data_IF_671351250813
#
_entry.id   IF_671351250813
#
_cell.length_a   1.000
_cell.length_b   1.000
_cell.length_c   1.000
_cell.angle_alpha   90.00
_cell.angle_beta   90.00
_cell.angle_gamma   90.00
#
_symmetry.space_group_name_H-M   'P 1'
#
loop_
_entity.id
_entity.type
_entity.pdbx_description
1 polymer ?
#
# COMPACT_ATOMS: atom_id res chain seq x y z
N UNK A 1 -23.11 7.67 -2.09
CA UNK A 1 -22.34 8.47 -3.16
C UNK A 1 -21.81 9.77 -2.56
N UNK A 2 -22.74 10.81 -2.04
CA UNK A 2 -22.18 12.21 -1.82
C UNK A 2 -20.87 11.98 -0.88
N UNK A 3 -21.18 11.12 0.45
CA UNK A 3 -19.64 11.03 1.45
C UNK A 3 -18.21 10.79 1.09
N UNK A 4 -18.29 9.72 -0.04
CA UNK A 4 -17.27 9.51 -0.83
C UNK A 4 -17.18 10.67 -1.66
N UNK A 5 -17.56 11.36 -2.49
CA UNK A 5 -16.67 12.53 -2.83
C UNK A 5 -16.21 13.67 -1.94
N UNK A 6 -17.29 13.78 -0.82
CA UNK A 6 -16.68 15.22 -0.07
C UNK A 6 -15.42 14.35 0.24
N UNK A 7 -15.43 13.11 1.05
CA UNK A 7 -14.26 12.55 1.79
C UNK A 7 -12.68 12.69 0.76
N UNK A 8 -13.51 12.09 -0.40
CA UNK A 8 -12.01 12.33 -1.63
C UNK A 8 -11.60 14.16 -1.69
N UNK A 9 -12.45 15.05 -1.83
CA UNK A 9 -12.44 16.63 -2.15
C UNK A 9 -12.08 16.79 -1.16
N UNK A 10 -11.35 16.59 0.40
CA UNK A 10 -11.28 16.63 1.41
C UNK A 10 -9.49 15.93 1.14
N UNK A 11 -9.51 14.70 1.09
CA UNK A 11 -8.30 14.00 2.01
C UNK A 11 -7.53 14.19 0.50
N UNK A 12 -7.67 14.33 -1.00
CA UNK A 12 -6.94 14.36 -1.91
C UNK A 12 -6.21 16.07 -2.10
N UNK A 13 -6.78 17.16 -1.57
CA UNK A 13 -5.75 18.22 -1.28
C UNK A 13 -4.74 18.14 -0.07
N UNK A 14 -5.49 17.63 1.16
CA UNK A 14 -4.36 16.99 2.17
C UNK A 14 -3.33 16.18 1.99
N UNK A 15 -3.68 15.47 1.35
CA UNK A 15 -2.51 14.25 0.82
C UNK A 15 -1.65 15.11 -0.39
N UNK A 16 -1.81 16.01 -1.10
CA UNK A 16 -1.02 16.49 -2.26
C UNK A 16 -0.11 17.50 -0.78
N UNK A 17 -0.51 18.42 0.20
CA UNK A 17 0.17 19.46 0.76
C UNK A 17 1.05 18.71 1.68
N UNK A 18 0.78 16.98 1.98
CA UNK A 18 1.44 16.27 2.76
C UNK A 18 2.95 16.09 2.14
N UNK A 19 2.39 15.92 0.80
CA UNK A 19 3.71 15.47 -0.17
C UNK A 19 4.51 16.20 -0.53
N UNK A 20 4.23 17.36 -0.80
CA UNK A 20 4.89 18.57 -1.10
C UNK A 20 5.54 19.64 -0.03
N UNK A 21 4.60 19.49 1.23
CA UNK A 21 4.85 20.72 1.81
C UNK A 21 5.62 20.68 3.20
N UNK A 22 5.68 18.97 3.61
CA UNK A 22 6.37 18.21 4.69
C UNK A 22 7.66 18.30 4.60
N UNK A 23 8.43 18.62 5.11
CA UNK A 23 9.75 18.19 5.17
C UNK A 23 9.83 16.63 5.42
N UNK A 24 11.27 15.79 4.95
CA UNK A 24 10.94 14.87 4.85
C UNK A 24 11.01 14.08 6.22
N UNK A 25 11.08 13.90 6.95
CA UNK A 25 10.77 14.02 9.07
C UNK A 25 9.62 14.11 8.95
N UNK A 26 8.37 15.13 8.83
CA UNK A 26 7.50 14.98 9.30
C UNK A 26 6.39 14.40 8.29
N UNK A 27 7.05 14.13 6.87
CA UNK A 27 6.13 12.94 5.99
C UNK A 27 6.21 11.47 6.07
N UNK A 28 7.78 11.13 6.71
CA UNK A 28 7.78 10.08 7.38
C UNK A 28 6.60 9.91 8.58
N UNK A 29 6.85 10.65 9.84
CA UNK A 29 5.79 10.65 10.80
C UNK A 29 4.72 10.59 10.82
N UNK A 30 3.92 11.53 9.59
CA UNK A 30 2.52 11.14 8.84
C UNK A 30 2.51 9.98 7.78
N UNK A 31 3.35 9.30 7.41
CA UNK A 31 3.24 8.18 6.74
C UNK A 31 3.07 7.04 7.43
N UNK A 32 3.80 6.89 8.76
CA UNK A 32 4.75 5.75 9.36
C UNK A 32 2.49 5.76 10.70
N UNK A 33 2.13 7.11 10.86
CA UNK A 33 0.98 7.50 11.49
C UNK A 33 -0.01 6.39 10.69
N UNK A 34 -0.51 6.90 9.38
CA UNK A 34 -0.79 6.19 7.75
C UNK A 34 -0.65 5.14 8.21
N UNK A 35 0.24 4.21 8.10
CA UNK A 35 0.68 2.93 8.02
C UNK A 35 0.22 2.20 9.24
N UNK A 36 0.40 2.97 10.95
CA UNK A 36 -0.27 2.09 12.19
C UNK A 36 -1.69 1.84 11.44
N UNK A 37 -2.28 3.08 11.01
CA UNK A 37 -3.79 3.18 10.52
C UNK A 37 -4.13 1.68 9.72
N UNK A 38 -3.63 1.81 8.84
CA UNK A 38 -3.29 0.44 7.94
C UNK A 38 -3.58 -0.95 8.50
N UNK A 39 -2.36 -0.77 9.40
CA UNK A 39 -2.85 -2.23 10.69
C UNK A 39 -3.65 -2.42 11.60
N UNK A 40 -4.11 -1.07 11.93
CA UNK A 40 -5.29 -1.14 12.43
C UNK A 40 -6.48 -1.50 11.72
N UNK A 41 -6.96 -1.25 10.40
CA UNK A 41 -7.90 -2.08 9.78
C UNK A 41 -7.26 -3.19 9.78
N UNK A 42 -5.92 -3.68 9.58
CA UNK A 42 -5.91 -5.05 9.02
C UNK A 42 -6.10 -5.97 10.22
N UNK A 43 -6.19 -5.43 11.91
CA UNK A 43 -6.59 -6.26 12.91
C UNK A 43 -8.21 -6.94 12.50
N UNK A 44 -9.08 -6.19 11.97
CA UNK A 44 -10.26 -6.72 12.02
C UNK A 44 -9.91 -8.14 11.16
N UNK A 45 -9.28 -8.47 10.06
CA UNK A 45 -8.49 -10.00 9.64
C UNK A 45 -7.88 -10.73 10.79
N UNK A 46 -7.68 -10.21 11.63
CA UNK A 46 -6.81 -11.30 12.84
C UNK A 46 -8.10 -11.64 13.53
N UNK A 47 -9.15 -11.63 13.49
CA UNK A 47 -9.97 -12.03 14.99
C UNK A 47 -9.53 -12.32 16.42
N UNK A 48 -8.92 -11.23 16.34
CA UNK A 48 -7.96 -11.35 17.70
C UNK A 48 -9.14 -10.58 18.74
N UNK A 49 -9.06 -11.22 19.72
CA UNK A 49 -10.43 -11.00 20.93
C UNK A 49 -9.95 -8.98 21.75
N UNK A 50 -8.67 -8.28 21.06
CA UNK A 50 -8.11 -7.20 20.84
C UNK A 50 -7.56 -6.73 20.23
N UNK A 51 -8.31 -5.60 19.46
CA UNK A 51 -7.53 -5.02 18.81
C UNK A 51 -6.31 -4.15 18.64
N UNK A 52 -6.06 -4.22 20.01
CA UNK A 52 -5.30 -3.13 20.71
C UNK A 52 -4.17 -4.21 20.62
N UNK A 53 -4.51 -5.29 21.22
CA UNK A 53 -3.22 -6.34 21.38
C UNK A 53 -2.98 -6.59 19.83
N UNK A 54 -3.44 -6.74 19.07
CA UNK A 54 -3.01 -7.30 17.73
C UNK A 54 -2.46 -6.31 16.88
N UNK A 55 -2.49 -5.18 17.96
CA UNK A 55 -1.98 -3.60 16.99
C UNK A 55 0.13 -3.37 17.47
N UNK A 56 -0.24 -4.22 18.83
CA UNK A 56 1.28 -4.60 19.19
C UNK A 56 2.24 -5.07 18.17
N UNK A 57 2.29 -5.72 18.10
CA UNK A 57 3.21 -6.83 17.33
C UNK A 57 4.11 -5.18 16.02
N UNK A 58 2.06 -5.21 15.14
CA UNK A 58 2.46 -4.12 14.38
C UNK A 58 3.74 -2.73 14.07
N UNK A 59 2.98 -2.22 15.40
CA UNK A 59 3.98 -1.10 15.71
C UNK A 59 5.14 -1.31 16.49
N UNK A 60 5.57 -2.41 17.07
CA UNK A 60 6.87 -3.20 17.68
C UNK A 60 7.72 -3.01 16.40
N UNK A 61 7.38 -3.72 15.24
CA UNK A 61 7.64 -4.14 14.00
C UNK A 61 7.96 -2.78 13.37
N UNK A 62 7.22 -1.90 13.58
CA UNK A 62 7.46 -0.78 12.27
C UNK A 62 8.75 -0.27 13.32
N UNK A 63 8.71 0.40 14.12
CA UNK A 63 9.59 0.94 15.28
C UNK A 63 10.77 0.19 15.39
N UNK A 64 11.25 -0.64 14.65
CA UNK A 64 11.82 -1.42 14.94
C UNK A 64 12.73 -1.34 13.47
N UNK A 65 12.21 -1.82 12.76
CA UNK A 65 12.50 -1.30 11.04
C UNK A 65 13.31 0.38 11.08
N UNK A 66 12.94 1.24 11.89
CA UNK A 66 13.08 2.12 11.70
C UNK A 66 15.20 2.42 12.26
N UNK A 67 15.22 1.13 13.21
CA UNK A 67 16.70 0.89 13.60
C UNK A 67 17.65 0.02 12.77
N UNK A 68 17.00 -0.30 11.82
CA UNK A 68 17.99 -1.43 10.78
C UNK A 68 18.11 -0.61 9.69
N UNK A 69 17.07 0.32 8.99
CA UNK A 69 16.70 0.89 8.18
C UNK A 69 16.88 2.87 8.55
N UNK A 70 18.01 3.35 8.25
CA UNK A 70 17.83 4.41 8.69
C UNK A 70 17.40 5.34 7.51
N UNK A 71 16.31 6.30 8.30
CA UNK A 71 15.40 7.27 7.72
C UNK A 71 15.90 8.63 7.01
N UNK A 72 17.79 8.71 7.50
CA UNK A 72 17.97 9.94 6.68
C UNK A 72 18.24 9.83 5.16
N UNK A 73 18.07 11.45 4.55
CA UNK A 73 18.33 11.50 3.28
C UNK A 73 19.51 11.11 2.40
N UNK A 74 20.45 10.93 3.38
CA UNK A 74 21.82 10.27 2.76
C UNK A 74 21.49 8.41 2.67
N UNK A 75 21.14 7.82 3.83
CA UNK A 75 21.28 6.58 3.47
C UNK A 75 19.73 6.11 2.53
N UNK A 76 18.54 7.43 2.54
CA UNK A 76 17.53 6.56 1.61
C UNK A 76 17.88 7.36 -0.10
N UNK A 77 19.30 7.53 -0.07
CA UNK A 77 19.93 8.02 -1.45
C UNK A 77 20.68 6.75 -2.35
N UNK A 78 21.34 6.67 -1.09
CA UNK A 78 22.65 4.85 -0.98
C UNK A 78 22.02 4.21 -0.64
N UNK A 79 20.54 3.18 -1.39
CA UNK A 79 20.37 2.50 -0.59
C UNK A 79 21.36 1.10 -0.50
N UNK A 80 21.06 0.56 0.81
CA UNK A 80 22.15 -0.32 1.40
C UNK A 80 21.46 -1.77 1.57
N UNK A 81 22.10 -3.25 2.10
CA UNK A 81 21.40 -4.51 2.16
C UNK A 81 19.83 -4.42 2.91
N UNK A 82 19.41 -3.66 3.84
CA UNK A 82 18.43 -3.78 4.30
C UNK A 82 16.74 -3.35 3.90
N UNK A 83 17.53 -2.33 2.75
CA UNK A 83 16.18 -1.72 1.96
C UNK A 83 16.28 -2.31 0.84
N UNK A 84 16.97 -2.99 0.28
CA UNK A 84 16.78 -3.69 -0.68
C UNK A 84 16.12 -5.28 -0.37
N UNK A 85 16.54 -5.83 0.89
CA UNK A 85 15.38 -6.99 1.21
C UNK A 85 14.32 -6.75 2.07
N UNK A 86 13.79 -5.54 2.43
CA UNK A 86 12.15 -5.06 2.52
C UNK A 86 11.14 -4.72 1.04
N UNK A 87 12.13 -4.39 0.07
CA UNK A 87 11.65 -3.92 -1.03
C UNK A 87 11.76 -5.41 -1.70
N UNK A 88 12.64 -6.38 -1.77
CA UNK A 88 12.40 -7.81 -2.17
C UNK A 88 11.41 -8.73 -1.73
N UNK A 89 11.40 -8.51 -0.48
CA UNK A 89 10.15 -9.21 0.19
C UNK A 89 8.66 -8.61 -0.41
N UNK A 90 8.47 -7.46 -0.07
CA UNK A 90 7.46 -7.11 -0.91
C UNK A 90 6.62 -7.33 -1.89
N UNK A 91 7.66 -7.35 -3.36
CA UNK A 91 8.04 -7.47 -4.58
C UNK A 91 7.66 -9.24 -4.33
N UNK A 92 7.91 -10.19 -3.93
CA UNK A 92 7.68 -11.45 -3.96
C UNK A 92 6.33 -11.71 -3.09
N UNK A 93 6.35 -10.88 -2.33
CA UNK A 93 4.57 -11.11 -1.21
C UNK A 93 3.90 -10.60 -2.53
N UNK A 94 4.03 -9.51 -3.24
CA UNK A 94 2.65 -8.86 -4.23
C UNK A 94 2.91 -10.09 -4.83
N UNK A 95 3.67 -10.92 -5.82
CA UNK A 95 3.43 -12.11 -6.69
C UNK A 95 2.65 -13.07 -5.59
N UNK A 96 2.86 -13.46 -4.63
CA UNK A 96 2.15 -14.64 -3.80
C UNK A 96 0.98 -14.48 -3.91
N UNK A 97 0.63 -13.10 -3.08
CA UNK A 97 -0.67 -12.64 -2.63
C UNK A 97 -1.85 -12.21 -3.90
N UNK A 98 -1.34 -12.03 -5.32
CA UNK A 98 -1.96 -12.18 -6.49
C UNK A 98 -2.39 -13.66 -7.24
N UNK A 99 -1.19 -14.63 -6.79
CA UNK A 99 -1.73 -15.88 -6.90
C UNK A 99 -2.76 -16.40 -5.99
N UNK A 100 -2.40 -15.76 -4.90
CA UNK A 100 -3.59 -16.41 -3.98
C UNK A 100 -5.05 -15.54 -4.22
N UNK A 101 -5.46 -14.84 -4.83
CA UNK A 101 -6.29 -13.47 -4.97
C UNK A 101 -7.44 -14.31 -6.21
N UNK A 102 -6.14 -14.98 -7.51
CA UNK A 102 -6.31 -15.46 -8.61
C UNK A 102 -7.36 -17.06 -8.38
N UNK A 103 -6.15 -17.73 -7.27
CA UNK A 103 -6.99 -19.72 -6.79
C UNK A 103 -7.97 -18.99 -5.47
N UNK A 104 -8.50 -18.38 -5.25
CA UNK A 104 -9.00 -18.48 -3.88
C UNK A 104 -10.47 -18.77 -4.58
N UNK A 105 -11.40 -19.59 -3.91
CA UNK A 105 -11.14 -20.15 -2.34
C UNK A 105 -10.37 -20.65 -2.39
N UNK A 106 -9.94 -22.00 -2.95
CA UNK A 106 -8.95 -22.53 -2.97
C UNK A 106 -7.86 -22.72 -1.85
N UNK A 107 -7.00 -22.02 -1.97
CA UNK A 107 -6.14 -21.46 -0.62
C UNK A 107 -6.32 -21.11 0.53
N UNK A 108 -7.77 -21.02 0.64
CA UNK A 108 -8.41 -19.91 1.95
C UNK A 108 -7.59 -20.86 3.02
N UNK A 109 -7.86 -22.37 2.93
CA UNK A 109 -7.84 -23.84 4.03
C UNK A 109 -6.29 -23.47 4.88
N UNK A 110 -5.63 -23.15 3.74
CA UNK A 110 -4.07 -23.29 4.39
C UNK A 110 -3.94 -22.14 5.19
N UNK A 111 -4.64 -20.64 5.64
CA UNK A 111 -4.35 -19.62 5.70
C UNK A 111 -5.36 -19.22 6.84
N UNK A 112 -6.54 -19.33 6.31
CA UNK A 112 -7.65 -18.94 7.48
C UNK A 112 -7.76 -19.23 8.50
N UNK A 113 -7.56 -20.46 9.32
CA UNK A 113 -7.34 -20.65 10.90
C UNK A 113 -6.33 -20.30 11.38
N UNK A 114 -5.45 -19.19 10.93
CA UNK A 114 -3.76 -19.39 10.95
C UNK A 114 -3.44 -17.75 11.56
N UNK A 115 -3.60 -17.56 13.18
CA UNK A 115 -3.71 -15.86 13.00
C UNK A 115 -2.33 -15.45 12.90
N UNK A 116 -1.27 -16.58 12.73
CA UNK A 116 0.13 -15.41 12.77
C UNK A 116 0.66 -15.36 11.26
N UNK A 117 -0.25 -16.35 10.28
CA UNK A 117 0.05 -16.28 8.94
C UNK A 117 -0.31 -14.64 8.40
N UNK A 118 -1.80 -14.44 9.12
CA UNK A 118 -2.37 -13.30 9.06
C UNK A 118 -1.69 -12.17 9.73
N UNK A 119 -1.04 -11.77 10.50
CA UNK A 119 -0.12 -10.95 11.04
C UNK A 119 1.25 -10.54 10.01
N UNK A 120 1.17 -11.96 9.48
CA UNK A 120 2.74 -12.26 8.15
C UNK A 120 2.32 -11.42 7.23
N UNK A 121 0.94 -11.91 6.60
CA UNK A 121 0.42 -11.28 5.54
C UNK A 121 0.29 -9.58 5.89
N UNK A 122 -0.10 -9.08 6.89
CA UNK A 122 -0.20 -7.45 6.89
C UNK A 122 1.30 -6.85 7.25
N UNK A 123 2.24 -7.57 7.83
CA UNK A 123 3.42 -6.98 7.56
C UNK A 123 4.46 -7.06 6.30
N UNK A 124 3.91 -8.33 5.45
CA UNK A 124 4.51 -7.81 4.12
C UNK A 124 3.84 -7.39 3.39
N UNK A 125 2.73 -6.47 3.30
CA UNK A 125 1.85 -5.50 2.53
C UNK A 125 2.61 -4.39 3.09
N UNK A 126 2.49 -3.91 4.21
CA UNK A 126 2.39 -2.83 4.67
C UNK A 126 3.62 -1.78 4.82
N UNK A 127 4.85 -2.94 5.69
CA UNK A 127 5.96 -2.96 5.45
C UNK A 127 6.73 -2.25 4.32
N UNK A 128 6.55 -2.77 3.54
CA UNK A 128 7.23 -2.14 2.11
C UNK A 128 6.65 -1.68 1.80
N UNK A 129 5.21 -1.13 1.67
CA UNK A 129 4.60 0.13 1.19
C UNK A 129 5.33 1.45 2.11
N UNK A 130 5.81 1.05 3.21
CA UNK A 130 6.22 2.34 3.91
C UNK A 130 7.83 2.52 3.61
N UNK A 131 8.20 1.38 3.52
CA UNK A 131 9.93 2.12 2.95
C UNK A 131 9.72 2.59 1.55
N UNK A 132 8.96 2.08 0.87
CA UNK A 132 8.62 2.27 -0.67
C UNK A 132 8.73 3.42 -1.06
N UNK A 133 7.47 4.65 0.05
CA UNK A 133 6.78 5.39 -0.34
C UNK A 133 8.30 6.60 -0.04
N UNK A 134 8.54 6.06 1.63
CA UNK A 134 9.70 6.72 2.37
C UNK A 134 11.30 7.16 1.20
N UNK A 135 11.52 6.10 0.48
CA UNK A 135 12.56 6.03 -0.18
C UNK A 135 12.35 6.57 -1.51
N UNK A 136 11.01 6.51 -2.16
CA UNK A 136 10.89 7.06 -3.30
C UNK A 136 10.56 8.87 -3.03
N UNK A 137 10.12 9.18 -1.83
CA UNK A 137 9.59 10.65 -1.86
C UNK A 137 11.34 11.16 -1.11
N UNK A 138 12.42 10.89 -0.77
CA UNK A 138 13.50 11.05 -0.36
C UNK A 138 14.42 11.10 -1.43
N UNK A 139 13.73 10.71 -3.06
CA UNK A 139 15.34 10.58 -4.19
C UNK A 139 15.51 11.84 -4.28
N UNK A 140 16.49 12.02 -4.44
CA UNK A 140 17.67 13.26 -5.14
C UNK A 140 17.06 14.16 -4.14
N UNK A 141 16.59 14.23 -3.35
CA UNK A 141 16.06 15.67 -2.27
C UNK A 141 16.85 16.42 -1.70
N UNK A 142 18.27 16.66 -2.23
CA UNK A 142 19.54 17.18 -1.95
C UNK A 142 19.83 18.02 -3.88
N UNK A 143 19.28 17.57 -4.54
CA UNK A 143 19.78 17.88 -5.67
C UNK A 143 18.38 18.70 -5.91
N UNK A 144 16.90 18.63 -6.26
CA UNK A 144 15.64 19.14 -6.00
C UNK A 144 15.19 18.60 -4.87
N UNK A 145 14.40 19.67 -4.13
CA UNK A 145 13.38 18.93 -2.67
C UNK A 145 12.13 18.70 -3.39
N UNK A 146 11.75 18.66 -4.67
CA UNK A 146 10.70 18.40 -5.05
C UNK A 146 10.71 17.04 -5.73
N UNK A 147 11.88 16.45 -6.39
CA UNK A 147 12.21 15.38 -6.93
C UNK A 147 11.46 14.21 -6.63
N UNK A 148 11.80 13.57 -5.43
CA UNK A 148 10.93 12.85 -4.66
C UNK A 148 9.24 12.89 -4.37
N UNK A 149 8.85 14.18 -4.07
CA UNK A 149 7.08 14.60 -3.85
C UNK A 149 6.61 14.03 -5.37
N UNK A 150 7.29 14.43 -6.78
CA UNK A 150 6.94 14.44 -8.02
C UNK A 150 6.50 12.82 -8.29
N UNK A 151 7.65 12.35 -7.59
CA UNK A 151 7.46 10.59 -8.21
C UNK A 151 6.16 9.69 -7.12
N UNK A 152 6.38 10.49 -5.80
CA UNK A 152 5.18 10.17 -4.91
C UNK A 152 3.79 10.39 -5.54
N UNK A 153 3.93 11.48 -5.88
CA UNK A 153 2.64 11.99 -6.59
C UNK A 153 2.02 11.24 -7.84
N UNK A 154 3.19 11.16 -8.71
CA UNK A 154 2.84 10.57 -10.01
C UNK A 154 2.37 9.23 -9.79
N UNK A 155 2.85 7.76 -8.76
CA UNK A 155 2.33 7.12 -8.45
C UNK A 155 1.13 7.11 -8.10
N UNK A 156 0.76 8.02 -7.03
CA UNK A 156 -0.71 8.32 -6.75
C UNK A 156 -1.53 8.35 -7.63
N UNK A 157 -1.01 9.48 -8.56
CA UNK A 157 -2.17 9.44 -9.94
C UNK A 157 -2.59 8.52 -10.54
N UNK A 158 -1.12 7.29 -10.53
CA UNK A 158 -1.59 6.24 -11.57
C UNK A 158 -2.44 5.00 -10.75
N UNK A 159 -1.94 5.42 -9.32
CA UNK A 159 -3.21 4.18 -8.81
C UNK A 159 -4.64 5.11 -8.87
N UNK A 160 -5.02 6.41 -8.73
CA UNK A 160 -6.48 6.83 -8.65
C UNK A 160 -6.75 6.86 -10.51
N UNK A 161 -5.90 6.89 -11.74
CA UNK A 161 -6.26 6.46 -12.67
C UNK A 161 -6.75 5.06 -13.03
N UNK A 162 -5.93 3.84 -12.30
CA UNK A 162 -6.57 2.43 -12.31
C UNK A 162 -7.76 2.51 -11.76
N UNK A 163 -7.97 3.09 -10.70
CA UNK A 163 -9.30 2.56 -9.72
C UNK A 163 -11.00 3.53 -10.53
N UNK A 164 -10.02 4.39 -11.01
CA UNK A 164 -11.08 5.04 -11.67
C UNK A 164 -11.43 4.91 -13.33
N UNK A 165 -10.68 4.22 -13.86
CA UNK A 165 -10.74 3.80 -14.85
C UNK A 165 -11.27 2.52 -15.07
N UNK A 166 -10.80 1.48 -13.89
CA UNK A 166 -11.63 -0.02 -13.44
C UNK A 166 -12.86 0.36 -13.12
N UNK A 167 -13.13 1.32 -12.56
CA UNK A 167 -14.68 1.71 -11.84
C UNK A 167 -15.11 1.89 -13.11
N UNK A 168 -15.28 2.80 -14.33
CA UNK A 168 -15.85 3.19 -15.77
C UNK A 168 -16.32 2.08 -16.71
N UNK A 169 -14.53 1.38 -16.83
CA UNK A 169 -15.20 0.30 -17.83
C UNK A 169 -15.69 -0.57 -17.17
N UNK A 170 -15.48 -1.47 -15.96
CA UNK A 170 -16.50 -2.07 -15.32
C UNK A 170 -18.28 -1.73 -15.35
N UNK A 171 -18.60 -0.49 -15.21
CA UNK A 171 -19.73 -0.21 -15.17
C UNK A 171 -20.62 -0.05 -16.63
N UNK A 172 -19.59 0.69 -17.66
CA UNK A 172 -19.70 0.60 -18.89
C UNK A 172 -19.70 -0.74 -19.76
N UNK A 173 -18.64 -1.66 -19.61
CA UNK A 173 -18.00 -2.37 -20.35
C UNK A 173 -18.32 -4.01 -19.83
N UNK A 174 -18.38 -4.18 -18.70
CA UNK A 174 -18.70 -5.10 -18.06
C UNK A 174 -19.53 -6.13 -17.87
N UNK A 175 -19.18 -7.43 -18.51
CA UNK A 175 -19.92 -8.56 -18.81
C UNK A 175 -19.61 -9.71 -18.34
N UNK A 176 -17.95 -9.88 -18.09
CA UNK A 176 -17.89 -11.36 -17.58
C UNK A 176 -16.85 -10.83 -16.19
N UNK A 177 -17.00 -11.56 -15.16
CA UNK A 177 -16.42 -10.88 -13.84
C UNK A 177 -15.26 -11.86 -14.02
N UNK A 178 -14.22 -11.13 -13.32
CA UNK A 178 -12.52 -11.45 -13.30
C UNK A 178 -12.32 -12.77 -11.94
N UNK A 179 -12.66 -12.35 -11.20
CA UNK A 179 -13.16 -13.15 -9.77
C UNK A 179 -14.16 -12.81 -8.50
N UNK A 180 -15.24 -13.74 -9.62
CA UNK A 180 -16.64 -13.49 -8.34
C UNK A 180 -16.93 -13.90 -7.08
N UNK A 181 -15.73 -14.62 -6.14
CA UNK A 181 -16.00 -15.21 -5.60
C UNK A 181 -15.13 -13.72 -4.35
N UNK A 182 -13.62 -13.09 -5.21
CA UNK A 182 -13.00 -11.92 -4.79
C UNK A 182 -13.60 -10.48 -4.35
N UNK A 183 -14.04 -10.47 -5.56
CA UNK A 183 -14.98 -8.83 -5.85
C UNK A 183 -15.74 -9.60 -7.39
N UNK A 184 -17.01 -9.29 -6.97
CA UNK A 184 -18.38 -9.77 -7.61
C UNK A 184 -18.15 -8.54 -8.61
N UNK A 185 -17.68 -7.39 -8.16
CA UNK A 185 -18.15 -6.17 -9.31
C UNK A 185 -17.28 -6.16 -10.36
N UNK A 186 -15.57 -6.47 -10.40
CA UNK A 186 -14.86 -6.25 -10.93
C UNK A 186 -15.03 -7.41 -12.15
N UNK A 187 -15.12 -6.85 -13.37
CA UNK A 187 -14.74 -7.50 -14.82
C UNK A 187 -13.39 -7.56 -15.54
N UNK A 188 -13.40 -8.87 -16.38
CA UNK A 188 -12.04 -9.22 -17.00
C UNK A 188 -12.03 -8.03 -18.18
N UNK A 189 -12.74 -7.50 -18.97
CA UNK A 189 -12.78 -6.44 -19.61
C UNK A 189 -11.97 -4.81 -18.68
N UNK A 190 -12.50 -4.70 -17.60
CA UNK A 190 -11.60 -3.94 -16.86
C UNK A 190 -10.54 -3.77 -16.57
N UNK A 191 -9.47 -5.17 -16.76
CA UNK A 191 -8.43 -5.21 -16.85
C UNK A 191 -7.59 -5.22 -18.06
N UNK A 192 -8.41 -5.52 -19.21
CA UNK A 192 -7.98 -5.90 -20.80
C UNK A 192 -7.69 -4.11 -21.06
N UNK A 193 -9.24 -2.84 -20.29
CA UNK A 193 -9.03 -1.65 -20.76
C UNK A 193 -8.25 -0.73 -20.15
N UNK A 194 -7.19 -1.39 -18.99
CA UNK A 194 -5.96 -0.74 -18.52
C UNK A 194 -4.61 -1.26 -18.96
N UNK A 195 -4.86 -2.59 -19.42
CA UNK A 195 -3.79 -2.87 -20.76
C UNK A 195 -3.12 -2.80 -21.78
N UNK A 196 -4.57 -2.40 -22.18
CA UNK A 196 -4.32 -2.13 -24.05
C UNK A 196 -4.03 -0.31 -24.18
N UNK A 197 -3.43 0.40 -23.48
CA UNK A 197 -3.05 1.60 -23.40
C UNK A 197 -1.72 1.82 -22.95
N UNK A 198 -1.08 0.61 -23.64
CA UNK A 198 0.54 1.02 -23.27
C UNK A 198 1.38 0.77 -24.86
#
# INVERSE_FOLDING_TARGET
MKQRIITALILAPLVILGIFKLPLMGFIIALTAITLLGFWEWTQFTESNSRIAALIPAAVVTGLSFLFISPDAHSLNHLSTPHYVVLGLGFVWWIIASLMAITYPKTTKSWQGNLVLRHVFGFLTLLPFLWSVIILRASDISVDPYHGAKLVMYVCFLVWAADSGAYFAGKSLGKRKMAPHVSPNKTIEVLLAVSSRH
#
